data_IF_038570702691
#
_entry.id   IF_038570702691
#
_cell.length_a   1.000
_cell.length_b   1.000
_cell.length_c   1.000
_cell.angle_alpha   90.00
_cell.angle_beta   90.00
_cell.angle_gamma   90.00
#
_symmetry.space_group_name_H-M   'P 1'
#
loop_
_entity.id
_entity.type
_entity.pdbx_description
1 polymer ?
#
# COMPACT_ATOMS: atom_id res chain seq x y z
N UNK A 1 -8.18 -0.81 17.97
CA UNK A 1 -7.01 -0.82 17.74
C UNK A 1 -6.99 0.48 16.54
N UNK A 2 -5.45 1.64 16.33
CA UNK A 2 -5.56 2.71 15.87
C UNK A 2 -5.54 2.71 14.08
N UNK A 3 -6.12 2.58 13.30
CA UNK A 3 -6.31 2.72 12.11
C UNK A 3 -4.86 3.84 11.32
N UNK A 4 -4.61 4.78 12.65
CA UNK A 4 -3.49 5.31 11.74
C UNK A 4 -1.86 4.53 11.96
N UNK A 5 -1.87 3.48 12.95
CA UNK A 5 -0.95 2.85 13.66
C UNK A 5 -0.86 1.29 12.16
N UNK A 6 -1.97 0.79 11.44
CA UNK A 6 -1.98 0.15 10.60
C UNK A 6 -1.41 0.95 9.45
N UNK A 7 -2.10 1.87 8.72
CA UNK A 7 -1.46 2.67 7.62
C UNK A 7 0.33 2.63 7.86
N UNK A 8 0.84 3.20 8.97
CA UNK A 8 1.99 3.54 9.37
C UNK A 8 2.85 2.21 9.40
N UNK A 9 2.05 1.17 9.99
CA UNK A 9 2.74 -0.07 9.52
C UNK A 9 2.96 -0.71 8.07
N UNK A 10 1.63 -0.31 6.91
CA UNK A 10 1.96 -1.05 5.58
C UNK A 10 2.76 -0.14 5.06
N UNK A 11 2.64 1.16 5.30
CA UNK A 11 4.09 1.98 4.83
C UNK A 11 5.66 1.80 5.10
N UNK A 12 5.69 0.98 6.07
CA UNK A 12 6.67 0.22 6.67
C UNK A 12 6.88 -0.68 5.68
N UNK A 13 6.24 -1.63 5.46
CA UNK A 13 6.43 -2.90 4.77
C UNK A 13 6.12 -2.67 3.60
N UNK A 14 5.88 -1.62 2.74
CA UNK A 14 5.88 -0.99 1.47
C UNK A 14 7.73 -0.78 1.48
N UNK A 15 8.32 0.12 2.22
CA UNK A 15 9.37 0.24 1.94
C UNK A 15 10.71 -1.20 2.23
N UNK A 16 10.07 -2.01 3.00
CA UNK A 16 10.73 -2.82 3.23
C UNK A 16 10.67 -3.93 1.44
N UNK A 17 9.70 -4.45 1.41
CA UNK A 17 9.30 -4.48 -0.13
C UNK A 17 10.13 -3.74 -1.48
N UNK A 18 10.37 -2.20 -1.39
CA UNK A 18 10.99 -1.66 -2.05
C UNK A 18 12.18 -1.82 -2.03
N UNK A 19 12.63 -1.78 -1.30
CA UNK A 19 14.07 -1.77 -0.86
C UNK A 19 14.49 -3.30 -1.13
N UNK A 20 14.30 -4.58 -1.30
CA UNK A 20 14.40 -5.57 -1.97
C UNK A 20 14.19 -5.52 -3.22
N UNK A 21 13.05 -5.17 -3.72
CA UNK A 21 12.26 -4.93 -5.38
C UNK A 21 14.28 -4.36 -6.24
N UNK A 22 14.68 -2.88 -5.55
CA UNK A 22 15.51 -2.81 -5.69
C UNK A 22 16.85 -3.60 -5.96
N UNK A 23 17.09 -4.14 -5.35
CA UNK A 23 18.23 -5.38 -4.81
C UNK A 23 18.17 -6.62 -6.20
N UNK A 24 16.85 -6.88 -6.60
CA UNK A 24 16.93 -8.41 -7.34
C UNK A 24 16.93 -7.12 -9.03
N UNK A 25 17.30 -7.85 -10.56
CA UNK A 25 17.23 -7.33 -11.33
C UNK A 25 15.64 -6.98 -12.08
N UNK A 26 15.60 -5.74 -12.60
CA UNK A 26 14.47 -5.36 -12.90
C UNK A 26 13.36 -5.77 -13.75
N UNK A 27 13.84 -6.93 -14.68
CA UNK A 27 13.66 -7.52 -15.66
C UNK A 27 12.80 -9.06 -14.76
N UNK A 28 12.78 -8.92 -13.60
CA UNK A 28 12.48 -10.20 -12.76
C UNK A 28 10.84 -9.42 -12.20
N UNK A 29 11.53 -7.94 -12.12
CA UNK A 29 10.62 -7.36 -11.20
C UNK A 29 9.12 -6.77 -12.71
N UNK A 30 10.05 -7.20 -13.73
CA UNK A 30 8.80 -6.36 -14.82
C UNK A 30 8.04 -7.78 -15.77
N UNK A 31 8.93 -9.19 -15.06
CA UNK A 31 8.45 -10.04 -16.32
C UNK A 31 6.78 -10.54 -16.01
N UNK A 32 6.18 -11.11 -17.18
CA UNK A 32 4.65 -11.53 -16.78
C UNK A 32 4.74 -13.14 -16.09
N UNK A 33 4.34 -13.62 -15.14
CA UNK A 33 4.11 -14.00 -14.32
C UNK A 33 2.61 -14.80 -14.29
N UNK A 34 1.93 -14.22 -14.53
CA UNK A 34 -0.14 -14.45 -14.62
C UNK A 34 -0.45 -14.89 -13.24
N UNK A 35 -0.18 -13.70 -12.73
CA UNK A 35 -0.70 -13.69 -11.51
C UNK A 35 -1.96 -12.56 -11.11
N UNK A 36 -2.69 -11.89 -9.98
CA UNK A 36 -3.30 -11.21 -10.10
C UNK A 36 -3.64 -9.71 -11.33
N UNK A 37 -1.97 -9.54 -11.57
CA UNK A 37 -1.36 -8.50 -12.38
C UNK A 37 -0.29 -9.42 -13.16
N UNK A 38 0.06 -8.37 -14.21
CA UNK A 38 1.13 -9.02 -14.77
C UNK A 38 2.51 -9.36 -14.25
N UNK A 39 2.71 -8.34 -13.53
CA UNK A 39 4.09 -8.82 -12.63
C UNK A 39 4.08 -8.15 -10.93
N UNK A 40 5.26 -7.89 -10.56
CA UNK A 40 5.56 -8.03 -9.22
C UNK A 40 5.17 -6.50 -9.17
N UNK A 41 5.79 -5.55 -10.44
CA UNK A 41 5.42 -3.75 -10.24
C UNK A 41 4.23 -3.53 -10.71
N UNK A 42 3.26 -4.62 -11.47
CA UNK A 42 1.78 -4.39 -11.92
C UNK A 42 1.55 -4.41 -10.42
N UNK A 43 1.50 -5.26 -9.45
CA UNK A 43 0.86 -5.61 -8.29
C UNK A 43 1.67 -4.44 -7.55
N UNK A 44 2.34 -4.10 -7.44
CA UNK A 44 2.81 -3.30 -6.45
C UNK A 44 2.27 -1.73 -6.55
N UNK A 45 2.43 -1.41 -7.81
CA UNK A 45 1.75 0.38 -8.33
C UNK A 45 0.03 0.04 -8.39
N UNK A 46 -0.23 -1.31 -8.88
CA UNK A 46 -1.83 -1.39 -8.40
C UNK A 46 -2.46 -0.90 -6.98
N UNK A 47 -1.49 -1.68 -6.19
CA UNK A 47 -2.00 -1.26 -4.77
C UNK A 47 -1.64 0.59 -4.21
N UNK A 48 -0.70 0.95 -4.70
CA UNK A 48 -0.75 2.52 -4.37
C UNK A 48 -2.08 2.91 -5.70
N UNK A 49 -2.35 2.38 -6.56
CA UNK A 49 -3.57 3.51 -7.40
C UNK A 49 -4.55 3.17 -6.71
N UNK A 50 -4.71 2.18 -5.95
CA UNK A 50 -6.09 1.62 -5.23
C UNK A 50 -5.88 2.19 -3.61
N UNK A 51 -5.04 2.57 -3.03
CA UNK A 51 -4.87 3.76 -1.98
C UNK A 51 -5.03 4.59 -2.21
N UNK A 52 -4.64 5.63 -3.05
CA UNK A 52 -4.55 6.94 -3.95
C UNK A 52 -6.49 7.12 -4.40
N UNK A 53 -6.98 6.12 -5.32
CA UNK A 53 -7.78 6.23 -5.64
C UNK A 53 -9.17 6.62 -4.32
N UNK A 54 -8.84 5.43 -3.38
CA UNK A 54 -9.78 5.69 -2.38
C UNK A 54 -9.75 6.97 -1.61
N UNK A 55 -8.76 7.54 -1.35
CA UNK A 55 -8.11 8.40 -0.14
C UNK A 55 -8.74 9.51 -0.89
N UNK A 56 -8.34 9.80 -2.00
CA UNK A 56 -9.11 10.87 -3.20
C UNK A 56 -10.62 10.80 -2.80
N UNK A 57 -11.16 9.47 -3.16
CA UNK A 57 -12.96 9.79 -3.08
C UNK A 57 -13.31 9.85 -1.23
N UNK A 58 -12.47 9.69 -0.31
CA UNK A 58 -12.93 9.81 0.99
C UNK A 58 -12.48 10.97 1.41
N UNK A 59 -11.68 12.01 0.12
CA UNK A 59 -11.46 13.62 0.50
C UNK A 59 -12.31 14.37 -0.35
N UNK A 60 -13.83 13.54 -0.92
CA UNK A 60 -14.16 14.50 -2.20
C UNK A 60 -13.54 15.12 -3.32
N UNK A 61 -11.88 14.33 -3.67
CA UNK A 61 -11.47 14.85 -4.59
C UNK A 61 -11.24 13.86 -5.69
N UNK A 62 -10.71 14.88 -6.82
CA UNK A 62 -10.63 14.10 -8.45
C UNK A 62 -10.21 12.81 -8.31
N UNK A 63 -10.43 11.58 -8.55
CA UNK A 63 -9.76 10.42 -8.92
C UNK A 63 -9.34 9.98 -10.32
N UNK A 64 -9.33 11.42 -11.41
CA UNK A 64 -9.20 11.26 -12.82
C UNK A 64 -7.65 10.58 -13.04
N UNK A 65 -7.88 9.99 -14.01
CA UNK A 65 -6.41 9.59 -14.61
C UNK A 65 -5.48 8.26 -13.56
N UNK A 66 -6.27 8.37 -12.35
CA UNK A 66 -5.22 6.85 -11.57
C UNK A 66 -5.38 6.24 -12.37
N UNK A 67 -6.40 5.28 -12.29
CA UNK A 67 -6.51 3.95 -12.68
C UNK A 67 -6.12 3.57 -14.71
N UNK A 68 -6.12 4.92 -14.98
CA UNK A 68 -5.36 4.81 -16.80
C UNK A 68 -4.32 5.45 -16.89
N UNK A 69 -3.59 5.58 -16.04
CA UNK A 69 -2.18 5.64 -15.85
C UNK A 69 -2.07 4.12 -15.86
N UNK A 70 -0.89 3.88 -17.08
CA UNK A 70 -0.29 2.45 -17.03
C UNK A 70 0.63 2.52 -16.20
N UNK A 71 0.48 1.27 -15.96
CA UNK A 71 1.87 0.21 -15.18
C UNK A 71 3.18 0.31 -15.38
N UNK A 72 3.32 0.41 -16.95
CA UNK A 72 4.25 0.93 -17.76
C UNK A 72 4.69 2.39 -17.94
N UNK A 73 4.64 3.36 -17.07
CA UNK A 73 4.77 4.51 -16.91
C UNK A 73 5.59 4.21 -15.91
N UNK A 74 5.91 3.48 -14.94
CA UNK A 74 7.12 3.55 -13.94
C UNK A 74 8.12 1.85 -14.52
N UNK A 75 9.11 2.97 -14.85
CA UNK A 75 10.20 2.47 -15.07
C UNK A 75 11.46 1.79 -14.63
N UNK A 76 11.28 2.35 -13.76
CA UNK A 76 12.55 2.12 -12.90
C UNK A 76 12.07 1.94 -10.97
N UNK A 77 12.98 1.02 -10.15
CA UNK A 77 12.22 1.34 -8.63
C UNK A 77 11.90 2.71 -7.91
N UNK A 78 12.88 3.32 -8.67
CA UNK A 78 13.09 5.36 -7.97
C UNK A 78 12.00 5.84 -8.39
N UNK A 79 10.86 5.27 -9.78
CA UNK A 79 10.01 5.92 -10.17
C UNK A 79 8.58 5.72 -9.15
N UNK A 80 8.64 4.40 -8.93
CA UNK A 80 7.77 3.71 -8.28
C UNK A 80 7.96 4.37 -6.50
N UNK A 81 9.10 4.39 -5.76
CA UNK A 81 9.37 4.85 -4.66
C UNK A 81 9.27 6.41 -4.56
N UNK A 82 9.10 7.20 -5.67
CA UNK A 82 8.32 8.49 -5.75
C UNK A 82 6.60 8.80 -5.67
N UNK A 83 6.43 7.42 -6.57
CA UNK A 83 5.02 7.34 -6.36
C UNK A 83 4.19 6.90 -4.89
N UNK A 84 5.06 6.20 -4.01
CA UNK A 84 5.06 5.64 -2.92
C UNK A 84 4.77 6.67 -1.95
N UNK A 85 5.63 7.81 -2.44
CA UNK A 85 5.91 8.71 -1.12
C UNK A 85 4.40 9.98 -1.50
N UNK A 86 4.24 9.77 -2.68
CA UNK A 86 3.10 10.60 -3.01
C UNK A 86 2.12 10.56 -2.42
N UNK A 87 1.68 9.12 -2.52
CA UNK A 87 0.68 8.37 -2.05
C UNK A 87 0.66 8.69 -0.57
N UNK A 88 1.81 8.21 0.14
CA UNK A 88 1.66 7.90 1.55
C UNK A 88 1.89 9.38 2.04
N UNK A 89 1.75 10.49 1.32
CA UNK A 89 1.67 11.91 1.75
C UNK A 89 0.74 12.19 1.68
N UNK A 90 -0.43 12.31 0.61
CA UNK A 90 -1.71 12.19 0.81
C UNK A 90 -2.86 11.71 1.54
N UNK A 91 -2.33 10.21 2.21
CA UNK A 91 -3.10 9.47 2.80
C UNK A 91 -2.91 10.15 3.97
N UNK A 92 -1.75 10.12 4.85
CA UNK A 92 -1.18 10.55 5.57
C UNK A 92 -1.51 11.81 6.16
N UNK A 93 -1.88 12.89 4.95
CA UNK A 93 -2.91 14.29 5.24
C UNK A 93 -4.23 14.12 5.80
N UNK A 94 -4.62 12.93 4.46
CA UNK A 94 -6.12 12.48 5.19
C UNK A 94 -6.10 12.14 6.20
N UNK A 95 -5.91 11.37 7.05
CA UNK A 95 -5.38 10.92 8.41
C UNK A 95 -5.06 11.42 9.43
N UNK A 96 -4.93 12.57 8.73
CA UNK A 96 -4.50 13.61 10.47
C UNK A 96 -5.54 14.34 10.58
N UNK A 97 -6.66 14.84 9.48
CA UNK A 97 -7.81 15.20 9.81
C UNK A 97 -8.76 14.64 10.37
N UNK A 98 -8.64 13.20 9.87
CA UNK A 98 -9.66 12.21 10.36
C UNK A 98 -10.46 12.23 12.05
N UNK A 99 -10.99 12.94 11.98
CA UNK A 99 -11.86 12.36 13.74
C UNK A 99 -12.91 11.53 13.64
N UNK A 100 -13.47 11.23 14.31
CA UNK A 100 -14.74 10.29 14.50
C UNK A 100 -15.89 10.33 13.85
N UNK A 101 -16.35 11.90 13.52
CA UNK A 101 -17.28 11.82 12.84
C UNK A 101 -17.08 11.76 11.24
N UNK A 102 -16.03 11.80 10.75
CA UNK A 102 -15.24 11.53 9.21
C UNK A 102 -15.04 10.35 9.39
N UNK A 103 -14.45 9.59 10.02
CA UNK A 103 -14.41 7.68 10.05
C UNK A 103 -15.95 7.24 10.19
N UNK A 104 -17.36 7.99 10.40
CA UNK A 104 -18.27 7.52 10.68
C UNK A 104 -19.26 7.98 8.85
N UNK A 105 -18.79 8.87 8.64
CA UNK A 105 -18.61 9.23 7.48
C UNK A 105 -19.19 8.10 5.87
N UNK A 106 -20.07 8.65 5.26
CA UNK A 106 -21.11 7.63 4.10
C UNK A 106 -19.81 8.44 2.65
N UNK A 107 -18.63 7.52 2.42
CA UNK A 107 -18.85 7.75 0.51
C UNK A 107 -19.28 7.00 -0.28
N UNK A 108 -19.81 7.74 -1.17
CA UNK A 108 -20.51 6.82 -2.49
C UNK A 108 -19.44 6.65 -3.85
N UNK A 109 -20.30 6.10 -3.92
CA UNK A 109 -18.26 4.92 -5.30
C UNK A 109 -19.81 4.85 -6.65
N UNK A 110 -19.59 5.13 -7.45
CA UNK A 110 -19.85 5.08 -8.83
C UNK A 110 -19.44 3.75 -9.35
N UNK A 111 -20.05 2.40 -8.99
CA UNK A 111 -19.39 0.72 -9.54
C UNK A 111 -19.28 1.16 -11.18
N UNK A 112 -18.60 0.21 -11.62
CA UNK A 112 -18.01 -0.16 -13.50
C UNK A 112 -19.58 -0.33 -14.03
N UNK A 113 -20.58 -0.75 -13.27
CA UNK A 113 -21.83 -1.35 -13.56
C UNK A 113 -22.92 0.06 -13.28
N UNK A 114 -22.56 1.15 -13.39
CA UNK A 114 -22.91 2.19 -13.17
C UNK A 114 -24.12 2.13 -11.83
N UNK A 115 -23.92 1.16 -10.91
CA UNK A 115 -24.90 1.29 -9.74
C UNK A 115 -24.12 2.27 -9.02
N UNK A 116 -24.53 3.12 -7.90
CA UNK A 116 -23.80 3.69 -6.64
C UNK A 116 -24.05 2.77 -5.61
N UNK A 117 -22.68 2.61 -5.19
CA UNK A 117 -22.41 1.92 -3.82
C UNK A 117 -22.54 2.54 -3.05
N UNK A 118 -22.81 2.44 -1.25
CA UNK A 118 -22.14 3.37 -0.22
C UNK A 118 -21.48 2.60 0.74
N UNK A 119 -20.32 2.99 1.28
CA UNK A 119 -18.98 2.66 2.07
C UNK A 119 -19.41 3.63 3.32
N UNK A 120 -18.89 3.32 4.52
CA UNK A 120 -18.98 3.44 5.64
C UNK A 120 -17.27 4.32 5.35
N UNK A 121 -16.88 5.08 6.02
CA UNK A 121 -15.06 5.56 5.60
C UNK A 121 -14.35 4.79 6.15
N UNK A 122 -14.71 4.17 7.75
CA UNK A 122 -13.74 3.37 8.21
C UNK A 122 -13.87 2.49 7.46
N UNK A 123 -14.73 1.44 7.17
CA UNK A 123 -14.56 0.28 6.51
C UNK A 123 -13.59 0.14 4.91
N UNK A 124 -13.64 1.42 4.25
CA UNK A 124 -12.80 1.89 3.37
C UNK A 124 -11.71 1.35 3.93
N UNK A 125 -11.43 2.20 4.72
CA UNK A 125 -9.78 2.60 5.17
C UNK A 125 -9.41 1.45 5.78
N UNK A 126 -10.01 0.05 6.46
CA UNK A 126 -9.81 -1.42 6.88
C UNK A 126 -9.55 -2.03 5.50
N UNK A 127 -10.38 -2.06 4.39
CA UNK A 127 -10.47 -2.65 3.06
C UNK A 127 -9.00 -2.31 2.65
N UNK A 128 -8.68 -0.81 2.49
CA UNK A 128 -7.34 -0.42 2.14
C UNK A 128 -6.12 -1.23 2.79
N UNK A 129 -6.41 -1.35 4.16
CA UNK A 129 -5.35 -1.78 4.63
C UNK A 129 -5.37 -3.36 4.63
N UNK A 130 -6.38 -4.00 4.17
CA UNK A 130 -6.34 -5.44 3.60
C UNK A 130 -5.85 -5.76 1.92
N UNK A 131 -5.96 -4.78 1.34
CA UNK A 131 -5.70 -4.95 -0.10
C UNK A 131 -3.96 -4.66 0.13
N UNK A 132 -3.47 -4.17 0.86
CA UNK A 132 -1.80 -4.06 0.69
C UNK A 132 -1.48 -5.16 1.22
N UNK A 133 -2.20 -5.70 2.70
CA UNK A 133 -1.75 -7.20 2.87
C UNK A 133 -1.77 -8.16 1.87
N UNK A 134 -2.91 -8.50 1.28
CA UNK A 134 -3.13 -9.08 0.13
C UNK A 134 -2.84 -9.41 -1.09
N UNK A 135 -1.98 -8.04 -1.49
CA UNK A 135 -1.33 -7.82 -2.80
C UNK A 135 0.41 -8.16 -2.63
N UNK A 136 0.65 -7.53 -0.92
CA UNK A 136 2.45 -8.00 -0.48
C UNK A 136 2.50 -9.42 0.11
N UNK A 137 1.07 -10.44 0.24
CA UNK A 137 1.42 -11.60 0.09
C UNK A 137 1.49 -12.46 -1.17
N UNK A 138 0.87 -11.98 -2.24
CA UNK A 138 0.98 -12.12 -3.62
C UNK A 138 2.51 -12.23 -4.01
N UNK A 139 3.55 -10.78 -3.84
CA UNK A 139 4.33 -10.38 -4.38
C UNK A 139 5.65 -11.71 -3.48
N UNK A 140 4.88 -11.73 -1.88
CA UNK A 140 5.96 -12.41 -1.58
C UNK A 140 6.37 -13.94 -2.14
N UNK A 141 5.00 -14.43 -2.47
CA UNK A 141 4.90 -15.76 -3.18
C UNK A 141 5.29 -16.04 -4.54
N UNK A 142 5.33 -14.76 -5.28
CA UNK A 142 6.41 -14.89 -6.47
C UNK A 142 8.04 -14.56 -6.47
N UNK A 143 8.25 -14.24 -5.15
CA UNK A 143 9.94 -14.97 -4.71
C UNK A 143 10.12 -16.18 -4.34
N UNK A 144 9.38 -16.50 -3.60
CA UNK A 144 9.15 -18.01 -3.10
C UNK A 144 9.95 -18.98 -4.79
N UNK A 145 8.59 -18.34 -5.31
CA UNK A 145 8.65 -19.04 -6.98
C UNK A 145 9.94 -19.10 -7.72
N UNK A 146 10.65 -17.81 -7.77
CA UNK A 146 11.51 -17.18 -8.04
C UNK A 146 12.92 -17.90 -7.44
N UNK A 147 12.94 -18.46 -6.27
CA UNK A 147 14.07 -18.51 -5.09
C UNK A 147 14.39 -17.55 -4.38
N UNK A 148 13.86 -16.26 -4.68
CA UNK A 148 14.52 -15.51 -4.11
C UNK A 148 13.81 -15.03 -2.75
N UNK A 149 14.60 -14.60 -1.83
CA UNK A 149 14.57 -14.68 -0.37
C UNK A 149 13.78 -12.85 -0.11
N UNK A 150 12.18 -13.18 0.56
CA UNK A 150 11.24 -12.14 0.71
C UNK A 150 12.13 -11.47 2.16
N UNK A 151 11.61 -10.24 2.04
CA UNK A 151 12.43 -9.21 3.38
C UNK A 151 11.76 -9.94 4.29
N UNK A 152 11.78 -10.21 5.35
CA UNK A 152 11.12 -10.30 7.02
C UNK A 152 10.13 -9.48 7.33
N UNK A 153 8.92 -8.89 7.03
CA UNK A 153 8.06 -8.22 7.21
C UNK A 153 6.79 -9.08 8.47
N UNK A 154 6.86 -8.38 9.40
CA UNK A 154 6.43 -9.01 10.74
C UNK A 154 5.48 -7.47 11.59
N UNK A 155 4.43 -7.85 12.24
CA UNK A 155 3.61 -6.25 12.33
C UNK A 155 4.23 -6.34 14.22
N UNK A 156 4.34 -7.79 14.65
CA UNK A 156 5.22 -7.80 16.19
C UNK A 156 6.29 -7.45 15.99
N UNK A 157 7.36 -7.70 15.28
CA UNK A 157 8.73 -7.21 15.06
C UNK A 157 8.48 -5.37 14.69
N UNK A 158 7.64 -4.60 13.84
CA UNK A 158 8.08 -2.96 13.61
C UNK A 158 7.24 -2.60 14.84
N UNK A 159 6.29 -3.06 15.59
CA UNK A 159 5.82 -2.90 17.31
C UNK A 159 6.93 -2.83 18.20
N UNK A 160 7.62 -4.33 18.23
CA UNK A 160 8.91 -4.38 19.56
C UNK A 160 9.95 -3.32 18.91
N UNK A 161 10.57 -2.83 17.78
CA UNK A 161 11.32 -1.60 17.72
C UNK A 161 10.66 0.11 17.74
N UNK A 162 9.50 0.08 17.55
CA UNK A 162 8.95 1.06 18.16
C UNK A 162 8.96 1.40 19.58
N UNK A 163 8.98 -0.11 20.43
CA UNK A 163 9.06 0.06 21.97
C UNK A 163 10.09 0.23 22.62
N UNK A 164 10.95 -0.60 21.86
CA UNK A 164 12.53 0.04 21.78
C UNK A 164 12.92 1.33 21.98
N UNK A 165 12.14 2.00 20.86
CA UNK A 165 12.92 3.15 20.65
C UNK A 165 12.31 4.47 21.89
N UNK A 166 11.40 4.24 22.28
CA UNK A 166 10.54 4.60 23.30
C UNK A 166 11.38 4.12 24.64
N UNK A 167 12.02 3.07 24.99
CA UNK A 167 11.83 2.96 26.40
C UNK A 167 13.97 3.25 26.35
N UNK A 168 14.60 3.71 25.44
CA UNK A 168 15.85 3.83 25.54
C UNK A 168 16.73 2.40 25.71
N UNK A 169 15.83 1.14 25.87
CA UNK A 169 16.96 -0.08 26.39
C UNK A 169 17.55 -0.96 24.99
N UNK A 170 18.45 -0.79 24.53
CA UNK A 170 18.64 -1.39 23.45
C UNK A 170 18.89 -3.09 23.89
N UNK A 171 18.33 -3.70 22.81
CA UNK A 171 18.47 -5.13 23.41
C UNK A 171 20.49 -5.77 23.08
N UNK A 172 20.54 -6.62 24.07
CA UNK A 172 22.21 -6.84 23.67
C UNK A 172 22.05 -8.33 22.35
N UNK A 173 22.16 -8.42 21.46
CA UNK A 173 22.43 -9.28 20.82
C UNK A 173 23.12 -10.63 20.82
#
# INVERSE_FOLDING_TARGET
MNIKDLFAYNWYSRRQLLKSMGEIPWETVTESIGASFDSIRDIFVHSLQAEQSWIRRLGSRSTEGIYSTPFTKYLTIRSIEEYADEVEAETNEYLQKLDNDGLQSIVEYKGRDGKINRYVAEDVLIHLVEEEIHHRGEIICIYWQHDIPPPYISYTAYKAQATTSRTGTTMAR
#
